data_IF_783537684668
#
_entry.id   IF_783537684668
#
_cell.length_a   1.000
_cell.length_b   1.000
_cell.length_c   1.000
_cell.angle_alpha   90.00
_cell.angle_beta   90.00
_cell.angle_gamma   90.00
#
_symmetry.space_group_name_H-M   'P 1'
#
loop_
_entity.id
_entity.type
_entity.pdbx_description
1 polymer ?
#
# COMPACT_ATOMS: atom_id res chain seq x y z
N UNK A 1 -13.52 44.29 -21.98
CA UNK A 1 -14.22 43.18 -21.93
C UNK A 1 -15.16 42.38 -22.74
N UNK A 2 -14.39 42.09 -23.88
CA UNK A 2 -14.62 41.32 -24.63
C UNK A 2 -14.46 39.70 -24.68
N UNK A 3 -14.27 39.40 -23.61
CA UNK A 3 -13.69 37.60 -22.97
C UNK A 3 -13.79 36.60 -23.95
N UNK A 4 -15.46 36.63 -24.38
CA UNK A 4 -15.72 35.69 -25.07
C UNK A 4 -17.22 36.40 -25.47
N UNK A 5 -17.60 36.71 -26.91
CA UNK A 5 -18.98 36.50 -27.75
C UNK A 5 -19.16 35.01 -28.06
N UNK A 6 -19.09 34.07 -27.68
CA UNK A 6 -18.14 33.75 -26.61
C UNK A 6 -18.10 32.57 -26.76
N UNK A 7 -17.20 31.98 -27.91
CA UNK A 7 -17.78 30.00 -28.40
C UNK A 7 -19.23 30.12 -28.25
N UNK A 8 -19.90 29.95 -29.03
CA UNK A 8 -19.91 29.09 -30.23
C UNK A 8 -19.86 28.74 -31.57
N UNK A 9 -19.15 28.65 -32.96
CA UNK A 9 -20.29 28.17 -34.44
C UNK A 9 -18.60 27.25 -34.82
N UNK A 10 -19.44 26.62 -35.86
CA UNK A 10 -18.63 25.47 -36.61
C UNK A 10 -17.59 26.25 -37.89
N UNK A 11 -17.89 27.29 -37.96
CA UNK A 11 -16.91 27.70 -38.90
C UNK A 11 -16.94 29.25 -38.56
N UNK A 12 -15.89 29.80 -38.57
CA UNK A 12 -15.64 31.44 -38.93
C UNK A 12 -15.99 31.69 -40.57
N UNK A 13 -16.52 32.95 -40.70
CA UNK A 13 -16.44 33.05 -42.41
C UNK A 13 -14.90 33.41 -43.23
N UNK A 14 -14.17 33.87 -41.60
CA UNK A 14 -12.60 33.84 -42.23
C UNK A 14 -11.62 33.10 -41.89
N UNK A 15 -11.20 32.66 -42.72
CA UNK A 15 -10.21 31.10 -43.26
C UNK A 15 -8.93 31.38 -42.34
N UNK A 16 -8.96 32.71 -42.33
CA UNK A 16 -7.24 32.92 -41.56
C UNK A 16 -7.63 33.20 -39.86
N UNK A 17 -8.61 33.31 -39.19
CA UNK A 17 -9.48 33.06 -38.11
C UNK A 17 -9.35 31.49 -37.47
N UNK A 18 -9.49 30.63 -38.06
CA UNK A 18 -9.67 29.06 -38.51
C UNK A 18 -8.32 28.71 -38.31
N UNK A 19 -7.66 28.96 -39.10
CA UNK A 19 -6.06 28.48 -38.86
C UNK A 19 -5.48 28.66 -37.93
N UNK A 20 -5.89 30.20 -37.38
CA UNK A 20 -4.80 31.05 -35.95
C UNK A 20 -5.20 29.85 -34.96
N UNK A 21 -6.60 29.42 -34.99
CA UNK A 21 -7.42 29.05 -34.06
C UNK A 21 -6.88 27.71 -33.79
N UNK A 22 -6.41 26.99 -34.78
CA UNK A 22 -6.05 25.17 -35.42
C UNK A 22 -3.76 25.81 -34.34
N UNK A 23 -3.58 27.06 -34.89
CA UNK A 23 -1.92 26.63 -34.26
C UNK A 23 -2.19 27.27 -32.56
N UNK A 24 -2.90 28.25 -32.41
CA UNK A 24 -2.50 28.21 -31.19
C UNK A 24 -3.63 26.64 -30.31
N UNK A 25 -4.45 25.96 -30.52
CA UNK A 25 -4.82 25.23 -29.90
C UNK A 25 -3.41 23.54 -29.53
N UNK A 26 -2.68 23.86 -31.38
CA UNK A 26 -1.39 22.79 -31.34
C UNK A 26 -0.42 23.09 -31.04
N UNK A 27 -0.04 24.36 -29.82
CA UNK A 27 0.70 25.13 -28.85
C UNK A 27 1.38 24.04 -28.34
N UNK A 28 2.31 23.30 -28.22
CA UNK A 28 3.29 23.07 -26.97
C UNK A 28 2.55 20.81 -27.59
N UNK A 29 1.79 20.67 -28.41
CA UNK A 29 1.51 19.44 -28.91
C UNK A 29 2.69 18.68 -29.53
N UNK A 30 2.94 17.52 -29.12
CA UNK A 30 3.82 16.85 -30.36
C UNK A 30 3.60 16.26 -31.38
N UNK A 31 4.73 15.95 -32.41
CA UNK A 31 4.21 15.32 -33.52
C UNK A 31 3.43 14.28 -33.12
N UNK A 32 4.08 13.02 -32.96
CA UNK A 32 3.36 12.08 -32.18
C UNK A 32 1.77 11.96 -32.00
N UNK A 33 1.53 12.95 -30.64
CA UNK A 33 0.33 13.26 -30.29
C UNK A 33 -0.47 13.60 -31.71
N UNK A 34 -0.15 14.82 -32.33
CA UNK A 34 -0.76 15.04 -33.58
C UNK A 34 -1.12 13.67 -34.09
N UNK A 35 -0.47 13.26 -34.95
CA UNK A 35 -0.73 12.13 -35.56
C UNK A 35 -2.06 11.13 -35.40
N UNK A 36 -1.42 10.86 -33.71
CA UNK A 36 -2.30 9.61 -33.42
C UNK A 36 -3.54 10.35 -33.04
N UNK A 37 -3.69 11.25 -32.92
CA UNK A 37 -5.26 11.98 -32.71
C UNK A 37 -6.04 12.17 -33.75
N UNK A 38 -4.98 13.03 -34.70
CA UNK A 38 -5.69 12.61 -36.08
C UNK A 38 -6.38 11.21 -36.88
N UNK A 39 -5.35 10.18 -36.35
CA UNK A 39 -6.07 8.68 -36.42
C UNK A 39 -7.01 8.58 -35.71
N UNK A 40 -7.07 8.77 -34.21
CA UNK A 40 -8.22 8.43 -33.40
C UNK A 40 -9.54 8.79 -34.28
N UNK A 41 -9.04 10.35 -34.55
CA UNK A 41 -10.81 11.20 -35.07
C UNK A 41 -10.85 10.41 -36.12
N UNK A 42 -10.18 10.44 -36.94
CA UNK A 42 -10.83 9.65 -38.86
C UNK A 42 -11.16 8.15 -38.78
N UNK A 43 -11.01 7.39 -37.29
CA UNK A 43 -12.27 6.39 -36.60
C UNK A 43 -13.04 6.51 -36.08
N UNK A 44 -13.23 7.97 -35.58
CA UNK A 44 -14.81 8.22 -35.19
C UNK A 44 -14.71 8.52 -33.51
N UNK A 45 -13.24 8.60 -33.03
CA UNK A 45 -13.32 9.04 -31.61
C UNK A 45 -13.93 9.91 -31.14
N UNK A 46 -14.36 10.45 -32.31
CA UNK A 46 -15.06 12.26 -31.41
C UNK A 46 -16.67 11.66 -31.68
N UNK A 47 -16.81 11.09 -31.70
CA UNK A 47 -18.10 10.62 -32.25
C UNK A 47 -19.66 11.28 -33.11
N UNK A 48 -18.87 12.30 -34.16
CA UNK A 48 -19.44 12.83 -34.81
C UNK A 48 -18.84 12.54 -36.33
N UNK A 49 -19.39 12.65 -37.52
CA UNK A 49 -18.95 13.03 -38.30
C UNK A 49 -18.11 14.36 -39.47
N UNK A 50 -17.95 15.32 -38.37
CA UNK A 50 -17.65 16.29 -38.57
C UNK A 50 -16.12 16.41 -38.63
N UNK A 51 -15.60 17.49 -39.35
CA UNK A 51 -13.90 18.13 -39.16
C UNK A 51 -13.82 18.14 -37.30
N UNK A 52 -12.98 18.09 -36.66
CA UNK A 52 -12.79 18.26 -35.19
C UNK A 52 -12.72 19.83 -35.54
N UNK A 53 -12.96 21.12 -34.13
CA UNK A 53 -13.13 21.59 -34.31
C UNK A 53 -10.95 22.27 -32.90
N UNK A 54 -10.76 23.44 -33.22
CA UNK A 54 -9.54 23.12 -32.57
C UNK A 54 -9.17 23.36 -31.10
N UNK A 55 -10.56 23.21 -30.85
CA UNK A 55 -10.46 22.79 -28.83
C UNK A 55 -10.33 21.06 -29.18
N UNK A 56 -11.42 20.24 -29.83
CA UNK A 56 -11.71 19.21 -29.93
C UNK A 56 -10.38 18.61 -30.04
N UNK A 57 -9.45 18.88 -31.41
CA UNK A 57 -7.91 17.87 -31.73
C UNK A 57 -7.12 18.15 -30.53
N UNK A 58 -7.24 19.55 -29.83
CA UNK A 58 -6.33 19.66 -28.52
C UNK A 58 -6.75 18.53 -27.63
N UNK A 59 -7.81 18.16 -27.15
CA UNK A 59 -8.20 17.15 -26.25
C UNK A 59 -8.19 15.70 -26.55
N UNK A 60 -8.20 15.71 -27.66
CA UNK A 60 -7.68 13.63 -28.79
C UNK A 60 -6.20 13.76 -28.37
N UNK A 61 -5.55 15.42 -28.69
CA UNK A 61 -4.57 15.25 -28.73
C UNK A 61 -3.08 14.84 -27.24
N UNK A 62 -4.56 15.48 -26.18
CA UNK A 62 -3.69 15.48 -24.89
C UNK A 62 -4.60 14.34 -24.09
N UNK A 63 -5.72 13.46 -24.84
CA UNK A 63 -6.35 12.08 -24.45
C UNK A 63 -4.59 11.51 -24.75
N UNK A 64 -4.54 11.50 -25.98
CA UNK A 64 -2.93 10.38 -26.31
C UNK A 64 -1.99 10.52 -25.59
N UNK A 65 -1.43 11.69 -25.36
CA UNK A 65 0.09 11.86 -24.69
C UNK A 65 -0.43 11.91 -22.87
N UNK A 66 -1.40 11.66 -22.55
CA UNK A 66 -1.64 11.22 -20.74
C UNK A 66 -1.03 10.28 -20.40
N UNK A 67 -0.95 9.58 -20.94
CA UNK A 67 -0.49 8.04 -20.57
C UNK A 67 0.90 7.91 -20.24
N UNK A 68 1.51 8.55 -22.19
CA UNK A 68 2.86 8.66 -21.91
C UNK A 68 3.37 9.87 -20.62
N UNK A 69 2.50 10.79 -20.37
CA UNK A 69 3.46 11.83 -19.30
C UNK A 69 3.35 11.08 -18.33
N UNK A 70 2.05 10.59 -17.67
CA UNK A 70 2.12 9.48 -16.16
C UNK A 70 2.81 8.96 -16.46
N UNK A 71 3.80 7.84 -17.58
CA UNK A 71 4.12 7.08 -17.71
C UNK A 71 6.08 7.67 -16.90
N UNK A 72 5.90 8.73 -17.88
CA UNK A 72 7.69 9.37 -17.51
C UNK A 72 7.22 9.89 -15.88
N UNK A 73 6.16 10.47 -15.67
CA UNK A 73 6.30 10.92 -14.58
C UNK A 73 6.45 9.78 -13.19
N UNK A 74 5.98 8.49 -13.40
CA UNK A 74 5.92 7.31 -12.31
C UNK A 74 7.42 7.50 -12.75
N UNK A 75 8.32 7.18 -13.95
CA UNK A 75 9.81 6.65 -14.03
C UNK A 75 10.69 7.96 -13.57
N UNK A 76 10.43 8.70 -13.20
CA UNK A 76 11.29 9.87 -12.66
C UNK A 76 10.99 9.94 -11.21
N UNK A 77 9.85 9.64 -10.44
CA UNK A 77 8.83 9.73 -8.98
C UNK A 77 10.06 8.11 -8.60
N UNK A 78 9.82 6.77 -9.51
CA UNK A 78 10.97 6.04 -8.96
C UNK A 78 12.05 5.80 -8.99
N UNK A 79 12.62 6.32 -9.64
CA UNK A 79 14.29 6.67 -10.20
C UNK A 79 14.62 7.64 -8.25
N UNK A 80 13.96 8.44 -8.33
CA UNK A 80 14.21 9.26 -6.92
C UNK A 80 14.25 8.59 -6.11
N UNK A 81 12.74 7.91 -5.73
CA UNK A 81 12.89 6.44 -4.52
C UNK A 81 14.02 5.59 -4.43
N UNK A 82 14.47 5.45 -5.82
CA UNK A 82 15.64 4.83 -6.09
C UNK A 82 17.33 5.19 -5.01
N UNK A 83 17.05 6.26 -5.86
CA UNK A 83 18.41 7.29 -5.49
C UNK A 83 18.55 7.05 -3.93
N UNK A 84 17.54 7.49 -3.41
CA UNK A 84 16.90 8.24 -1.76
C UNK A 84 17.25 6.43 -1.04
N UNK A 85 17.13 5.58 -1.10
CA UNK A 85 17.23 3.72 -0.76
C UNK A 85 18.69 3.73 -1.00
N UNK A 86 19.37 4.00 -2.37
CA UNK A 86 20.59 3.89 -2.23
C UNK A 86 21.16 4.76 -1.62
N UNK A 87 21.45 5.89 -1.61
CA UNK A 87 22.08 6.73 -0.86
C UNK A 87 21.38 6.50 0.80
N UNK A 88 20.53 6.32 1.33
CA UNK A 88 20.20 5.66 3.03
C UNK A 88 21.10 4.04 3.32
N UNK A 89 20.83 3.19 1.96
CA UNK A 89 21.98 2.03 2.10
C UNK A 89 23.37 2.56 2.13
N UNK A 90 24.25 3.20 1.69
CA UNK A 90 25.20 3.29 2.08
C UNK A 90 25.72 4.33 3.27
N UNK A 91 24.32 4.88 3.55
CA UNK A 91 25.00 5.63 4.75
C UNK A 91 24.46 3.99 5.92
N UNK A 92 23.74 3.10 5.83
CA UNK A 92 23.85 2.57 6.61
C UNK A 92 24.93 0.98 6.19
N UNK A 93 26.15 1.45 5.49
CA UNK A 93 27.06 0.57 5.83
C UNK A 93 27.24 0.01 7.34
N UNK A 94 27.01 -1.27 7.01
CA UNK A 94 27.53 -1.79 8.93
C UNK A 94 28.47 -1.72 8.61
N UNK A 95 29.45 -0.99 9.81
CA UNK A 95 30.93 -1.04 9.95
C UNK A 95 31.23 -2.40 10.39
N UNK A 96 32.55 -2.64 10.30
CA UNK A 96 32.78 -4.65 11.06
C UNK A 96 32.57 -4.66 12.57
N UNK A 97 33.06 -3.01 13.47
CA UNK A 97 32.43 -2.91 14.58
C UNK A 97 31.12 -2.99 15.11
N UNK A 98 30.06 -2.15 14.42
CA UNK A 98 28.86 -1.90 14.44
C UNK A 98 28.11 -3.79 14.32
N UNK A 99 28.87 -4.20 13.20
CA UNK A 99 28.42 -5.80 13.20
C UNK A 99 28.49 -6.64 14.16
N UNK A 100 30.07 -6.18 14.81
CA UNK A 100 30.23 -7.20 16.27
C UNK A 100 29.25 -7.31 17.29
N UNK A 101 29.02 -5.55 17.52
CA UNK A 101 28.43 -5.10 18.46
C UNK A 101 26.93 -5.67 18.64
N UNK A 102 26.15 -5.66 17.26
CA UNK A 102 25.01 -6.07 17.11
C UNK A 102 24.95 -7.39 17.54
N UNK A 103 26.04 -8.61 16.92
CA UNK A 103 25.96 -9.66 17.28
C UNK A 103 26.99 -9.73 18.46
N UNK A 104 27.27 -9.66 19.50
CA UNK A 104 27.21 -9.79 20.83
C UNK A 104 25.88 -9.07 21.72
N UNK A 105 25.31 -8.61 20.96
CA UNK A 105 23.98 -8.21 21.57
C UNK A 105 23.11 -8.86 21.45
N UNK A 106 23.27 -9.93 20.44
CA UNK A 106 22.05 -11.15 19.72
C UNK A 106 22.11 -12.41 20.47
N UNK A 107 24.06 -12.59 20.97
CA UNK A 107 24.42 -13.73 21.56
C UNK A 107 23.83 -13.27 22.75
N UNK A 108 24.28 -12.37 23.23
CA UNK A 108 23.51 -11.69 24.83
C UNK A 108 22.57 -12.48 24.84
N UNK A 109 21.45 -11.75 24.38
CA UNK A 109 19.98 -12.04 24.12
C UNK A 109 19.97 -13.34 23.83
N UNK A 110 20.37 -14.45 23.14
CA UNK A 110 20.01 -16.04 23.08
C UNK A 110 20.73 -16.52 24.19
N UNK A 111 21.80 -16.04 24.86
CA UNK A 111 21.78 -16.72 26.15
C UNK A 111 21.01 -16.46 27.24
N UNK A 112 20.70 -15.12 26.97
CA UNK A 112 19.41 -15.31 28.37
C UNK A 112 18.17 -15.42 28.42
N UNK A 113 17.62 -15.47 27.00
CA UNK A 113 16.45 -16.54 26.87
C UNK A 113 16.69 -17.73 26.91
N UNK A 114 17.92 -18.81 26.82
CA UNK A 114 18.50 -20.10 27.39
C UNK A 114 18.46 -20.25 28.79
N UNK A 115 18.61 -19.16 29.25
CA UNK A 115 18.56 -19.28 31.00
C UNK A 115 16.83 -19.24 31.50
N UNK A 116 16.00 -18.44 30.46
CA UNK A 116 14.92 -17.76 31.36
C UNK A 116 14.02 -19.16 30.76
N UNK A 117 14.55 -20.73 29.82
CA UNK A 117 13.87 -21.26 29.57
C UNK A 117 14.38 -22.36 30.20
N UNK A 118 15.46 -22.71 30.56
CA UNK A 118 16.06 -23.63 31.46
C UNK A 118 15.48 -23.11 32.98
N UNK A 119 15.07 -22.05 33.36
CA UNK A 119 14.56 -21.74 34.90
C UNK A 119 13.15 -22.25 34.71
N UNK A 120 12.30 -21.95 33.83
CA UNK A 120 10.98 -22.31 33.85
C UNK A 120 11.03 -24.01 33.02
N UNK A 121 11.78 -24.45 32.85
CA UNK A 121 11.57 -26.30 32.81
C UNK A 121 12.39 -26.73 34.39
N UNK A 122 13.09 -25.93 34.57
CA UNK A 122 13.51 -26.42 36.16
C UNK A 122 12.11 -25.86 37.30
N UNK A 123 11.34 -24.84 36.79
CA UNK A 123 9.97 -24.52 37.51
C UNK A 123 8.76 -25.57 37.33
N UNK A 124 8.86 -25.98 35.82
CA UNK A 124 8.09 -27.22 35.26
C UNK A 124 7.64 -28.39 36.00
N UNK A 125 9.15 -29.30 36.32
CA UNK A 125 9.65 -30.15 36.65
C UNK A 125 9.20 -30.16 38.59
N UNK A 126 9.29 -29.01 38.89
CA UNK A 126 9.03 -29.09 40.43
C UNK A 126 7.38 -28.94 40.28
N UNK A 127 6.28 -29.02 39.73
CA UNK A 127 5.09 -28.96 39.91
C UNK A 127 4.54 -30.86 39.17
N UNK A 128 4.36 -31.35 39.64
CA UNK A 128 3.61 -32.66 39.01
C UNK A 128 2.44 -32.43 38.18
N UNK A 129 2.70 -32.44 36.96
CA UNK A 129 1.52 -32.11 35.86
C UNK A 129 0.63 -33.30 35.36
N UNK A 130 0.61 -34.21 36.05
CA UNK A 130 -0.17 -35.32 35.96
C UNK A 130 -1.75 -35.13 35.95
N UNK A 131 -2.38 -35.65 35.37
CA UNK A 131 -3.53 -35.61 35.44
C UNK A 131 -4.52 -36.02 36.86
N UNK A 132 -4.22 -36.34 37.61
CA UNK A 132 -4.54 -37.10 38.65
C UNK A 132 -3.54 -35.62 40.03
N UNK A 133 -2.49 -35.26 40.14
CA UNK A 133 -1.77 -34.08 40.46
C UNK A 133 -2.68 -32.70 40.43
N UNK A 134 -3.35 -32.63 39.39
CA UNK A 134 -3.86 -31.85 38.79
C UNK A 134 -5.29 -31.51 39.23
N UNK A 135 -6.07 -32.66 39.17
CA UNK A 135 -7.52 -32.73 39.99
C UNK A 135 -7.52 -32.71 41.34
N UNK A 136 -6.45 -33.32 42.34
CA UNK A 136 -5.89 -33.19 43.70
C UNK A 136 -5.86 -31.57 43.68
N UNK A 137 -5.38 -30.82 42.82
CA UNK A 137 -4.92 -29.53 43.63
C UNK A 137 -6.77 -28.54 43.18
N UNK A 138 -7.09 -29.16 42.63
CA UNK A 138 -8.44 -28.39 41.74
C UNK A 138 -9.49 -28.88 42.72
N UNK A 139 -9.99 -30.04 43.58
CA UNK A 139 -10.66 -30.40 44.57
C UNK A 139 -10.20 -29.37 45.88
N UNK A 140 -8.64 -29.97 46.19
CA UNK A 140 -8.35 -28.73 47.38
C UNK A 140 -8.61 -27.54 47.51
N UNK A 141 -8.40 -26.81 46.14
CA UNK A 141 -8.71 -25.38 46.14
C UNK A 141 -10.67 -25.39 45.82
N UNK A 142 -11.38 -26.23 45.61
CA UNK A 142 -13.00 -26.06 45.85
C UNK A 142 -12.99 -26.16 47.00
N UNK A 143 -12.63 -26.89 47.69
CA UNK A 143 -12.82 -27.60 49.26
C UNK A 143 -12.79 -25.64 50.18
N UNK A 144 -11.36 -25.58 50.10
CA UNK A 144 -11.00 -24.13 50.79
C UNK A 144 -11.75 -23.03 50.13
N UNK A 145 -12.09 -23.20 49.31
CA UNK A 145 -13.58 -22.52 49.06
C UNK A 145 -14.90 -22.49 49.17
N UNK A 146 -15.22 -23.61 50.48
CA UNK A 146 -16.49 -23.99 50.72
C UNK A 146 -17.31 -24.43 49.76
N UNK A 147 -16.59 -25.25 48.37
CA UNK A 147 -17.73 -25.60 47.35
C UNK A 147 -16.85 -27.69 47.35
N UNK A 148 -17.84 -27.84 46.73
CA UNK A 148 -17.52 -29.32 46.67
C UNK A 148 -17.51 -29.52 44.68
N UNK A 149 -16.29 -29.90 44.60
CA UNK A 149 -15.77 -30.47 43.25
C UNK A 149 -15.93 -31.68 42.81
N UNK A 150 -16.98 -31.17 41.58
CA UNK A 150 -17.99 -32.03 41.15
C UNK A 150 -17.47 -32.10 39.32
N UNK A 151 -17.27 -32.80 38.65
CA UNK A 151 -16.50 -32.16 36.67
C UNK A 151 -17.68 -32.66 36.22
N UNK A 152 -18.97 -33.19 36.71
CA UNK A 152 -19.71 -33.60 36.26
C UNK A 152 -20.93 -32.49 36.18
N UNK A 153 -20.41 -32.05 36.90
CA UNK A 153 -21.13 -30.46 37.17
C UNK A 153 -20.75 -29.02 36.51
N UNK A 154 -19.82 -29.39 36.09
CA UNK A 154 -18.84 -28.54 34.92
C UNK A 154 -19.83 -28.08 33.44
N UNK A 155 -20.64 -27.08 33.24
CA UNK A 155 -20.97 -26.99 31.88
C UNK A 155 -19.77 -26.54 31.17
N UNK A 156 -19.91 -27.38 30.28
CA UNK A 156 -18.62 -27.10 28.86
C UNK A 156 -19.39 -25.54 28.54
N UNK A 157 -18.30 -24.33 28.94
CA UNK A 157 -18.32 -23.64 28.14
C UNK A 157 -18.90 -23.11 26.65
N UNK A 158 -19.77 -22.66 26.23
CA UNK A 158 -20.10 -22.85 24.89
C UNK A 158 -18.68 -22.30 24.06
N UNK A 159 -18.36 -23.24 22.98
CA UNK A 159 -17.67 -22.91 21.79
C UNK A 159 -17.25 -21.64 21.51
N UNK A 160 -18.08 -20.46 21.63
CA UNK A 160 -18.10 -19.73 20.75
C UNK A 160 -17.57 -18.11 21.48
N UNK A 161 -17.15 -18.49 22.65
CA UNK A 161 -16.82 -17.57 23.65
C UNK A 161 -15.43 -17.11 23.36
N UNK A 162 -14.32 -17.88 23.09
CA UNK A 162 -12.89 -17.24 22.71
C UNK A 162 -13.34 -16.16 21.82
N UNK A 163 -13.24 -15.29 22.06
CA UNK A 163 -13.11 -14.21 21.01
C UNK A 163 -11.47 -13.66 21.30
N UNK A 164 -10.68 -14.09 20.33
CA UNK A 164 -9.03 -14.02 20.21
C UNK A 164 -8.86 -12.71 20.44
N UNK A 165 -8.22 -12.36 22.01
CA UNK A 165 -8.21 -11.41 22.79
C UNK A 165 -6.04 -11.57 22.17
N UNK A 166 -6.21 -10.98 20.83
CA UNK A 166 -4.64 -11.58 20.23
C UNK A 166 -4.35 -10.27 19.55
N UNK A 167 -5.06 -9.12 19.28
CA UNK A 167 -4.82 -8.14 18.08
C UNK A 167 -4.91 -6.87 19.00
N UNK A 168 -4.10 -6.59 19.52
CA UNK A 168 -3.53 -4.81 19.74
C UNK A 168 -2.30 -4.90 20.61
N UNK A 169 -1.34 -4.66 19.20
CA UNK A 169 -0.41 -3.03 19.19
C UNK A 169 0.73 -3.56 20.18
#
# INVERSE_FOLDING_TARGET
>A
MTLLSSLPSRASADDQVNVAGFYMALEGVTRHGLQTATKQIMQGSLGHAFLPSPPELRQECDKVMKPILEARARDSYDRRILKEMAADSKRAEWTPESRARATAKWEATKAQQRLDNAAEETRRDQYDTSPDACMARLKAAAEANGADFNLDKIKNAPSDTFKQAGRAA
#
